data_IF_646218082215
#
_entry.id   IF_646218082215
#
_cell.length_a   1.000
_cell.length_b   1.000
_cell.length_c   1.000
_cell.angle_alpha   90.00
_cell.angle_beta   90.00
_cell.angle_gamma   90.00
#
_symmetry.space_group_name_H-M   'P 1'
#
loop_
_entity.id
_entity.type
_entity.pdbx_description
1 polymer ?
#
# COMPACT_ATOMS: atom_id res chain seq x y z
N UNK A 1 6.68 15.27 -16.70
CA UNK A 1 5.65 14.93 -16.76
C UNK A 1 5.37 14.46 -15.22
N UNK A 2 3.93 14.39 -14.88
CA UNK A 2 3.72 14.55 -13.73
C UNK A 2 3.02 12.90 -13.08
N UNK A 3 3.23 12.35 -12.43
CA UNK A 3 2.76 10.72 -12.11
C UNK A 3 1.26 11.36 -10.64
N UNK A 4 0.42 11.01 -10.94
CA UNK A 4 -0.64 10.82 -10.31
C UNK A 4 -0.61 9.68 -9.14
N UNK A 5 -1.11 9.96 -7.94
CA UNK A 5 -1.09 9.18 -7.04
C UNK A 5 -2.67 9.84 -6.24
N UNK A 6 -3.16 8.31 -6.20
CA UNK A 6 -4.47 8.45 -4.95
C UNK A 6 -4.17 7.89 -3.31
N UNK A 7 -5.00 8.56 -2.92
CA UNK A 7 -4.41 8.36 -1.25
C UNK A 7 -5.49 8.69 -0.67
N UNK A 8 -6.39 7.62 0.12
CA UNK A 8 -7.22 7.55 0.82
C UNK A 8 -7.50 6.91 2.13
N UNK A 9 -7.69 7.75 2.96
CA UNK A 9 -7.72 7.21 4.38
C UNK A 9 -9.36 7.02 5.27
N UNK A 10 -9.15 5.79 5.73
CA UNK A 10 -10.50 5.32 6.19
C UNK A 10 -10.24 6.02 8.22
N UNK A 11 -10.92 6.72 8.53
CA UNK A 11 -10.64 6.79 10.24
C UNK A 11 -11.13 6.06 11.19
N UNK A 12 -12.26 5.17 10.69
CA UNK A 12 -13.11 4.29 11.49
C UNK A 12 -12.23 3.08 11.28
N UNK A 13 -11.86 2.74 9.91
CA UNK A 13 -10.78 1.42 10.29
C UNK A 13 -9.57 1.65 10.41
N UNK A 14 -9.00 3.04 10.42
CA UNK A 14 -7.87 2.99 10.78
C UNK A 14 -7.16 2.65 9.62
N UNK A 15 -7.24 3.04 8.23
CA UNK A 15 -7.11 2.22 7.40
C UNK A 15 -6.35 3.20 5.69
N UNK A 16 -5.21 3.09 5.44
CA UNK A 16 -4.59 3.96 4.50
C UNK A 16 -4.81 3.35 3.15
N UNK A 17 -4.94 3.58 2.03
CA UNK A 17 -4.43 3.24 0.98
C UNK A 17 -3.95 4.34 -0.19
N UNK A 18 -2.96 3.85 -0.90
CA UNK A 18 -2.47 4.59 -1.85
C UNK A 18 -2.20 3.61 -3.11
N UNK A 19 -2.58 4.07 -4.10
CA UNK A 19 -2.61 4.10 -5.68
C UNK A 19 -1.83 4.72 -6.13
N UNK A 20 -0.77 3.93 -7.37
CA UNK A 20 0.38 4.96 -8.07
C UNK A 20 -0.20 4.42 -9.61
N UNK A 21 -1.16 3.50 -9.81
CA UNK A 21 -1.44 3.05 -11.22
C UNK A 21 -2.85 2.40 -11.09
N UNK A 22 -3.86 3.18 -11.89
CA UNK A 22 -5.19 1.89 -12.02
C UNK A 22 -5.25 1.23 -13.14
N UNK A 23 -5.49 0.18 -12.14
CA UNK A 23 -5.32 -1.10 -13.35
C UNK A 23 -5.67 -2.19 -12.77
N UNK A 24 -6.63 -3.22 -13.41
CA UNK A 24 -7.18 -4.48 -12.88
C UNK A 24 -5.42 -5.21 -11.92
N UNK A 25 -5.98 -5.35 -10.59
CA UNK A 25 -5.12 -6.12 -9.91
C UNK A 25 -5.67 -6.91 -8.59
N UNK A 26 -4.84 -7.17 -7.90
CA UNK A 26 -5.53 -8.05 -6.43
C UNK A 26 -4.52 -7.09 -5.32
N UNK A 27 -5.05 -7.65 -3.84
CA UNK A 27 -4.51 -7.65 -2.95
C UNK A 27 -3.14 -8.71 -2.97
N UNK A 28 -1.79 -8.52 -2.45
CA UNK A 28 -1.01 -9.80 -1.97
C UNK A 28 -0.92 -9.23 -0.60
N UNK A 29 -0.16 -10.51 0.61
CA UNK A 29 0.69 -10.02 1.76
C UNK A 29 2.38 -9.44 1.21
N UNK A 30 2.61 -8.66 2.19
CA UNK A 30 3.88 -8.02 2.13
C UNK A 30 4.76 -9.37 3.47
N UNK A 31 6.06 -8.86 3.60
CA UNK A 31 6.81 -9.41 4.97
C UNK A 31 6.39 -8.34 6.57
N UNK A 32 5.49 -6.73 5.90
CA UNK A 32 4.98 -6.58 7.70
C UNK A 32 3.34 -6.80 7.39
N UNK A 33 3.38 -7.45 8.25
CA UNK A 33 2.02 -7.87 8.26
C UNK A 33 0.73 -6.80 8.65
N UNK A 34 0.90 -5.50 8.51
CA UNK A 34 -0.04 -4.27 8.72
C UNK A 34 -0.07 -4.00 7.14
N UNK A 35 0.56 -4.32 6.14
CA UNK A 35 0.92 -3.71 4.55
C UNK A 35 0.39 -4.73 3.79
N UNK A 36 -0.29 -4.27 2.94
CA UNK A 36 -0.84 -5.43 1.68
C UNK A 36 -0.64 -4.52 0.49
N UNK A 37 0.34 -5.26 -0.23
CA UNK A 37 0.41 -4.37 -1.76
C UNK A 37 -0.90 -5.11 -3.26
N UNK A 38 -0.84 -3.95 -3.75
CA UNK A 38 -2.11 -4.57 -4.95
C UNK A 38 -0.57 -4.38 -6.17
N UNK A 39 -0.87 -5.58 -6.95
CA UNK A 39 -0.17 -6.04 -7.69
C UNK A 39 -1.36 -6.42 -8.86
N UNK A 40 -0.67 -6.12 -10.44
CA UNK A 40 -1.01 -6.76 -11.45
C UNK A 40 -0.88 -8.32 -11.91
N UNK A 41 -1.10 -8.48 -13.04
CA UNK A 41 -1.21 -10.33 -13.06
C UNK A 41 0.57 -10.26 -13.46
N UNK A 42 0.93 -9.41 -14.05
CA UNK A 42 2.41 -9.52 -13.83
C UNK A 42 3.57 -9.48 -12.83
N UNK A 43 2.67 -8.90 -11.84
CA UNK A 43 3.41 -8.88 -10.38
C UNK A 43 4.20 -7.73 -10.21
N UNK A 44 3.36 -6.22 -10.96
CA UNK A 44 3.84 -5.20 -10.96
C UNK A 44 3.12 -4.39 -9.64
N UNK A 45 3.37 -3.68 -8.84
CA UNK A 45 3.06 -3.28 -7.67
C UNK A 45 2.43 -1.63 -8.21
N UNK A 46 1.00 -1.60 -7.85
CA UNK A 46 -0.04 -0.75 -8.32
C UNK A 46 0.14 -0.27 -7.05
N UNK A 47 0.16 0.20 -5.76
CA UNK A 47 -0.07 0.27 -4.66
C UNK A 47 -0.03 -0.63 -3.74
N UNK A 48 -0.14 0.36 -2.46
CA UNK A 48 -0.19 -0.68 -1.35
C UNK A 48 -1.11 0.14 -0.30
N UNK A 49 -1.62 -0.96 0.66
CA UNK A 49 -2.58 -0.48 2.05
C UNK A 49 -1.66 -0.67 3.57
N UNK A 50 -2.34 -0.10 4.34
CA UNK A 50 -1.66 -0.11 6.14
C UNK A 50 -2.88 -0.28 6.49
N UNK A 51 -2.85 -1.12 7.35
CA UNK A 51 -4.01 -1.49 8.63
C UNK A 51 -3.56 -1.29 9.73
N UNK A 52 -4.21 -0.18 10.51
CA UNK A 52 -3.40 0.62 12.05
C UNK A 52 -2.81 1.64 11.63
N UNK A 53 -3.21 2.58 10.81
CA UNK A 53 -1.99 3.18 10.51
C UNK A 53 -1.75 4.27 11.22
N UNK A 54 -2.26 4.55 12.53
CA UNK A 54 -2.21 5.35 13.81
C UNK A 54 -1.18 5.36 14.36
N UNK A 55 -0.73 3.59 14.52
CA UNK A 55 -0.03 3.21 15.38
C UNK A 55 1.73 3.88 15.34
N UNK A 56 1.44 4.13 13.61
CA UNK A 56 2.46 4.56 13.24
C UNK A 56 2.96 6.36 13.01
N UNK A 57 4.34 6.58 13.63
CA UNK A 57 4.08 7.93 13.66
C UNK A 57 6.14 8.19 13.49
N UNK A 58 5.89 10.12 13.21
CA UNK A 58 7.37 10.19 12.62
C UNK A 58 8.32 9.77 13.54
N UNK A 59 8.41 9.16 14.65
CA UNK A 59 9.20 8.66 15.57
C UNK A 59 9.36 7.23 15.92
N UNK A 60 8.31 6.58 15.28
CA UNK A 60 7.87 4.97 15.30
C UNK A 60 7.59 4.72 13.94
N UNK A 61 8.12 4.89 12.64
CA UNK A 61 7.72 4.65 11.17
C UNK A 61 7.42 3.44 11.11
N UNK A 62 6.74 3.09 9.94
CA UNK A 62 6.45 2.11 9.46
C UNK A 62 7.10 1.99 8.20
N UNK A 63 7.91 0.70 8.60
CA UNK A 63 9.03 0.63 7.15
C UNK A 63 8.76 -0.93 6.41
N UNK A 64 8.69 -0.66 5.23
CA UNK A 64 7.91 -1.66 4.84
C UNK A 64 8.72 -1.80 2.78
N UNK A 65 9.53 -2.91 2.14
CA UNK A 65 9.95 -2.70 0.88
C UNK A 65 8.15 -3.74 0.30
N UNK A 66 7.94 -2.90 -1.42
CA UNK A 66 7.27 -3.67 -1.85
C UNK A 66 8.09 -4.32 -2.87
N UNK A 67 7.80 -5.63 -2.88
CA UNK A 67 8.65 -5.97 -4.22
C UNK A 67 7.79 -6.70 -5.24
N UNK A 68 8.59 -6.61 -6.78
CA UNK A 68 7.29 -6.57 -7.64
C UNK A 68 7.96 -8.20 -8.06
N UNK A 69 6.65 -8.62 -8.42
CA UNK A 69 7.12 -10.58 -9.19
C UNK A 69 6.69 -11.25 -8.40
N UNK A 70 6.56 -10.99 -7.50
CA UNK A 70 6.16 -12.19 -6.14
C UNK A 70 4.49 -11.89 -5.77
#
# INVERSE_FOLDING_TARGET
>A
MAAKVKVWFDSEADYLEVQFREAPGFMRATAHHAVMKRVDEQGHVLGFSVLGVSRFSKDHPLEAELVAGE
#
